data_IF_301423189818
#
_entry.id   IF_301423189818
#
_cell.length_a   1.000
_cell.length_b   1.000
_cell.length_c   1.000
_cell.angle_alpha   90.00
_cell.angle_beta   90.00
_cell.angle_gamma   90.00
#
_symmetry.space_group_name_H-M   'P 1'
#
loop_
_entity.id
_entity.type
_entity.pdbx_description
1 polymer ?
#
# COMPACT_ATOMS: atom_id res chain seq x y z
N UNK A 1 11.52 -8.49 -7.97
CA UNK A 1 10.32 -8.67 -6.86
C UNK A 1 10.82 -9.42 -5.47
N UNK A 2 11.67 -9.73 -5.01
CA UNK A 2 12.38 -10.10 -3.58
C UNK A 2 12.25 -8.79 -2.77
N UNK A 3 12.59 -7.78 -2.79
CA UNK A 3 12.29 -6.53 -2.28
C UNK A 3 10.98 -6.06 -1.85
N UNK A 4 10.04 -6.28 -2.84
CA UNK A 4 8.47 -6.23 -2.66
C UNK A 4 8.49 -6.94 -1.66
N UNK A 5 8.27 -8.21 -1.68
CA UNK A 5 7.87 -9.21 -1.02
C UNK A 5 8.38 -9.32 0.69
N UNK A 6 9.72 -8.77 0.77
CA UNK A 6 9.71 -8.20 2.07
C UNK A 6 9.58 -7.21 2.99
N UNK A 7 9.26 -5.94 1.61
CA UNK A 7 8.36 -4.96 2.06
C UNK A 7 6.94 -5.17 2.72
N UNK A 8 6.06 -5.82 2.45
CA UNK A 8 4.74 -6.52 2.42
C UNK A 8 4.94 -7.21 3.81
N UNK A 9 6.04 -8.16 3.95
CA UNK A 9 6.15 -9.05 5.07
C UNK A 9 5.80 -7.88 6.45
N UNK A 10 7.47 -6.92 5.86
CA UNK A 10 7.74 -5.99 7.26
C UNK A 10 6.18 -5.35 7.34
N UNK A 11 5.53 -5.31 6.28
CA UNK A 11 4.21 -4.30 6.95
C UNK A 11 3.29 -5.02 7.51
N UNK A 12 3.05 -6.23 7.46
CA UNK A 12 2.35 -7.13 7.73
C UNK A 12 2.84 -7.73 9.39
N UNK A 13 3.90 -7.25 9.38
CA UNK A 13 4.63 -7.88 10.90
C UNK A 13 4.10 -6.28 11.56
N UNK A 14 4.30 -4.97 11.07
CA UNK A 14 4.40 -4.16 11.95
C UNK A 14 3.13 -3.44 11.81
N UNK A 15 1.76 -3.76 11.38
CA UNK A 15 0.50 -2.95 11.30
C UNK A 15 -0.16 -3.19 12.49
N UNK A 16 0.19 -3.43 13.44
CA UNK A 16 -0.26 -3.60 14.70
C UNK A 16 -0.61 -4.55 15.50
N UNK A 17 -0.52 -5.62 14.77
CA UNK A 17 -0.88 -7.12 15.34
C UNK A 17 0.74 -7.25 16.53
N UNK A 18 1.88 -6.60 15.83
CA UNK A 18 2.90 -7.08 16.95
C UNK A 18 2.68 -5.92 18.12
N UNK A 19 2.52 -5.11 18.06
CA UNK A 19 1.92 -4.28 19.63
C UNK A 19 1.04 -4.81 20.18
N UNK A 20 -0.10 -5.25 19.71
CA UNK A 20 -1.06 -6.53 20.30
C UNK A 20 -0.73 -7.60 21.38
N UNK A 21 0.54 -8.24 20.62
CA UNK A 21 1.19 -9.30 20.91
C UNK A 21 2.50 -9.24 21.87
N UNK A 22 3.09 -8.20 22.22
CA UNK A 22 3.65 -7.23 22.52
C UNK A 22 3.12 -7.12 24.29
N UNK A 23 1.88 -6.55 24.34
CA UNK A 23 1.19 -6.12 25.29
C UNK A 23 0.85 -7.51 26.09
N UNK A 24 0.30 -8.48 25.25
CA UNK A 24 -0.22 -9.92 25.81
C UNK A 24 1.13 -10.68 26.23
N UNK A 25 2.01 -9.95 26.17
CA UNK A 25 2.82 -11.57 26.40
C UNK A 25 3.63 -10.82 27.95
N UNK A 26 2.69 -9.95 28.83
CA UNK A 26 3.30 -9.40 30.27
C UNK A 26 2.86 -10.29 31.10
N UNK A 27 2.21 -11.34 30.93
CA UNK A 27 1.63 -12.17 31.95
C UNK A 27 2.54 -13.15 31.48
N UNK A 28 3.70 -13.78 32.45
CA UNK A 28 4.37 -15.09 33.06
C UNK A 28 5.81 -14.91 32.81
N UNK A 29 6.38 -15.08 33.96
CA UNK A 29 7.77 -14.93 34.30
C UNK A 29 8.45 -15.92 33.23
N UNK A 30 9.27 -15.51 33.12
CA UNK A 30 10.75 -15.95 32.05
C UNK A 30 11.89 -15.23 32.07
N UNK A 31 13.13 -15.29 32.00
CA UNK A 31 14.34 -14.41 31.87
C UNK A 31 14.53 -14.92 30.61
N UNK A 32 14.18 -14.31 29.78
CA UNK A 32 14.49 -14.50 28.37
C UNK A 32 14.39 -12.68 27.54
N UNK A 33 15.92 -12.69 27.66
CA UNK A 33 15.95 -11.44 26.37
C UNK A 33 14.71 -10.84 25.71
N UNK A 34 15.20 -9.53 26.51
CA UNK A 34 14.06 -8.53 25.54
C UNK A 34 14.38 -8.22 24.38
N UNK A 35 13.64 -8.54 23.61
CA UNK A 35 13.98 -8.51 22.31
C UNK A 35 13.73 -6.84 21.89
N UNK A 36 14.29 -5.77 21.74
CA UNK A 36 13.75 -4.42 21.41
C UNK A 36 13.02 -3.98 20.25
N UNK A 37 11.87 -4.90 20.45
CA UNK A 37 10.21 -4.87 19.32
C UNK A 37 10.64 -3.17 18.85
N UNK A 38 10.89 -2.10 19.49
CA UNK A 38 10.78 -1.04 19.24
C UNK A 38 11.56 -0.51 18.25
N UNK A 39 13.09 -0.87 18.36
CA UNK A 39 14.06 -0.59 17.60
C UNK A 39 14.00 -1.56 16.47
N UNK A 40 13.41 -2.91 16.60
CA UNK A 40 13.32 -3.74 15.28
C UNK A 40 12.21 -2.92 14.77
N UNK A 41 11.16 -2.14 14.71
CA UNK A 41 9.84 -1.61 14.33
C UNK A 41 10.66 -0.68 13.83
N UNK A 42 11.41 0.17 14.05
CA UNK A 42 12.14 1.96 13.51
C UNK A 42 12.55 1.12 12.72
N UNK A 43 13.55 -0.07 12.61
CA UNK A 43 14.65 -0.36 10.95
C UNK A 43 13.71 -0.80 10.36
N UNK A 44 12.44 -1.81 10.18
CA UNK A 44 11.67 -2.28 9.61
C UNK A 44 10.47 -0.91 9.06
N UNK A 45 10.37 -0.15 9.67
CA UNK A 45 9.82 1.30 8.78
C UNK A 45 10.86 1.67 8.08
N UNK A 46 11.78 2.37 7.95
CA UNK A 46 12.87 2.84 7.83
C UNK A 46 13.25 2.08 6.19
N UNK A 47 13.30 0.63 6.38
CA UNK A 47 12.94 -0.53 5.27
C UNK A 47 12.23 -0.22 3.82
N UNK A 48 10.95 -0.02 4.68
CA UNK A 48 9.61 -0.06 3.52
C UNK A 48 9.77 0.94 3.41
N UNK A 49 9.73 2.46 4.60
CA UNK A 49 10.30 3.87 3.02
C UNK A 49 11.15 3.82 2.68
N UNK A 50 12.36 3.62 2.42
CA UNK A 50 13.23 3.70 1.55
C UNK A 50 12.99 2.37 0.42
N UNK A 51 12.57 1.27 0.81
CA UNK A 51 11.90 1.19 -0.77
C UNK A 51 10.88 1.27 -1.32
N UNK A 52 9.87 2.28 -0.94
CA UNK A 52 8.64 2.88 -1.62
C UNK A 52 9.05 3.94 -2.33
N UNK A 53 10.21 4.62 -1.91
CA UNK A 53 11.50 5.78 -2.76
C UNK A 53 12.02 5.69 -3.30
N UNK A 54 12.50 3.98 -3.23
CA UNK A 54 12.88 3.70 -5.16
C UNK A 54 11.93 4.02 -6.46
N UNK A 55 10.64 4.22 -6.15
CA UNK A 55 9.56 4.36 -7.15
C UNK A 55 9.03 5.50 -7.39
N UNK A 56 9.52 6.47 -6.74
CA UNK A 56 9.15 8.10 -5.98
C UNK A 56 9.67 8.94 -7.37
N UNK A 57 9.82 9.17 -8.37
CA UNK A 57 9.93 10.12 -9.15
C UNK A 57 10.29 11.36 -9.03
N UNK A 58 10.78 12.49 -8.23
CA UNK A 58 10.15 13.50 -7.78
C UNK A 58 9.30 14.41 -8.73
N UNK A 59 9.88 14.26 -10.02
CA UNK A 59 9.50 15.25 -11.07
C UNK A 59 7.80 15.02 -11.30
N UNK A 60 7.75 13.13 -11.76
CA UNK A 60 6.46 12.53 -12.24
C UNK A 60 5.70 13.09 -11.08
N UNK A 61 5.77 12.76 -9.25
CA UNK A 61 4.63 12.79 -8.63
C UNK A 61 4.88 14.71 -8.52
N UNK A 62 5.59 14.98 -8.79
CA UNK A 62 5.07 16.81 -8.37
C UNK A 62 4.26 17.17 -9.53
N UNK A 63 4.08 16.98 -10.88
CA UNK A 63 3.00 17.09 -12.05
C UNK A 63 2.29 15.90 -11.56
N UNK A 64 1.80 15.34 -11.13
CA UNK A 64 0.78 14.34 -10.65
C UNK A 64 0.25 15.04 -9.41
N UNK A 65 0.68 15.57 -8.95
CA UNK A 65 0.18 16.02 -7.33
C UNK A 65 -0.50 18.21 -8.23
N UNK A 66 -0.16 18.11 -8.72
CA UNK A 66 -0.51 19.67 -9.64
C UNK A 66 -1.71 19.53 -10.56
N UNK A 67 -1.48 18.37 -11.18
CA UNK A 67 -2.29 18.60 -12.37
C UNK A 67 -3.69 17.54 -12.49
N UNK A 68 -3.54 16.29 -11.52
CA UNK A 68 -4.22 15.36 -11.46
C UNK A 68 -4.65 14.57 -12.84
N UNK A 69 -4.04 14.97 -13.91
CA UNK A 69 -4.24 14.83 -15.34
C UNK A 69 -3.81 13.42 -15.74
N UNK A 70 -4.69 12.54 -16.12
CA UNK A 70 -4.76 11.05 -16.92
C UNK A 70 -3.31 10.65 -17.39
N UNK A 71 -2.71 11.92 -17.29
CA UNK A 71 -1.77 11.88 -18.51
C UNK A 71 -0.68 11.46 -17.24
N UNK A 72 -0.47 12.25 -16.47
CA UNK A 72 0.76 12.77 -14.99
C UNK A 72 0.59 11.20 -14.28
N UNK A 73 -0.38 10.30 -13.87
CA UNK A 73 -0.84 9.66 -13.38
C UNK A 73 -0.52 8.52 -13.81
N UNK A 74 -0.48 8.48 -15.44
CA UNK A 74 0.25 7.16 -16.31
C UNK A 74 1.45 7.34 -16.13
N UNK A 75 2.31 8.17 -16.10
CA UNK A 75 3.90 8.10 -15.91
C UNK A 75 4.03 8.01 -14.30
N UNK A 76 3.77 7.97 -13.80
CA UNK A 76 3.56 7.37 -12.08
C UNK A 76 3.92 6.12 -12.04
N UNK A 77 2.68 5.72 -12.64
CA UNK A 77 2.63 4.12 -12.84
C UNK A 77 3.70 3.43 -13.43
N UNK A 78 3.77 3.90 -14.10
CA UNK A 78 4.80 3.53 -15.19
C UNK A 78 6.30 3.08 -14.65
N UNK A 79 6.29 4.41 -13.77
CA UNK A 79 7.73 4.52 -13.15
C UNK A 79 8.09 3.71 -11.85
N UNK A 80 6.99 3.26 -11.44
CA UNK A 80 6.04 2.65 -10.41
C UNK A 80 6.06 1.29 -10.19
N UNK A 81 6.07 0.67 -11.57
CA UNK A 81 5.34 -0.63 -11.96
C UNK A 81 6.88 -1.49 -11.52
N UNK A 82 5.98 -2.69 -10.58
CA UNK A 82 6.61 -3.95 -10.87
C UNK A 82 5.82 -5.02 -11.61
N UNK A 83 6.58 -5.22 -12.37
CA UNK A 83 6.24 -6.05 -13.62
C UNK A 83 5.66 -7.68 -13.26
N UNK A 84 6.86 -8.61 -12.18
CA UNK A 84 6.12 -9.72 -11.93
C UNK A 84 5.36 -9.21 -10.54
N UNK A 85 4.80 -8.27 -10.08
CA UNK A 85 3.68 -7.72 -8.76
C UNK A 85 2.24 -8.53 -9.66
N UNK A 86 1.84 -7.97 -10.93
CA UNK A 86 0.74 -8.59 -11.81
C UNK A 86 0.37 -10.22 -12.17
N UNK A 87 1.83 -10.87 -11.78
CA UNK A 87 1.58 -12.47 -11.55
C UNK A 87 0.97 -12.72 -9.76
N UNK A 88 1.13 -11.71 -8.99
CA UNK A 88 0.23 -12.36 -7.64
C UNK A 88 -1.25 -12.17 -7.72
N UNK A 89 -1.51 -13.21 -7.03
CA UNK A 89 -2.58 -13.22 -6.34
C UNK A 89 -2.88 -13.35 -4.94
N UNK A 90 -3.77 -11.86 -5.13
CA UNK A 90 -4.00 -11.81 -3.15
C UNK A 90 -5.62 -12.41 -3.21
N UNK A 91 -6.03 -12.88 -1.56
CA UNK A 91 -6.91 -13.21 -0.97
C UNK A 91 -7.78 -12.07 -0.59
N UNK A 92 -9.27 -12.14 -0.50
CA UNK A 92 -9.94 -10.93 -0.06
C UNK A 92 -9.51 -10.68 1.24
N UNK A 93 -9.04 -11.44 2.05
CA UNK A 93 -8.11 -11.06 3.49
C UNK A 93 -7.12 -10.14 3.14
N UNK A 94 -6.06 -10.76 2.50
CA UNK A 94 -5.06 -9.82 1.75
C UNK A 94 -5.11 -8.29 1.42
N UNK A 95 -6.38 -8.24 0.58
CA UNK A 95 -7.22 -7.24 0.10
C UNK A 95 -7.46 -6.56 1.27
N UNK A 96 -8.19 -6.91 2.00
CA UNK A 96 -9.16 -6.06 2.96
C UNK A 96 -8.18 -5.43 4.07
N UNK A 97 -7.09 -6.46 4.40
CA UNK A 97 -5.79 -5.44 5.25
C UNK A 97 -5.07 -4.81 4.67
N UNK A 98 -4.80 -4.48 3.38
CA UNK A 98 -4.44 -3.15 2.82
C UNK A 98 -4.91 -1.99 2.93
N UNK A 99 -6.75 -2.55 2.75
CA UNK A 99 -7.43 -1.63 2.44
C UNK A 99 -7.53 -0.25 4.40
N UNK A 100 -7.85 -1.65 5.34
CA UNK A 100 -7.81 -1.18 6.72
C UNK A 100 -6.53 -0.28 6.99
N UNK A 101 -5.07 -0.78 6.60
CA UNK A 101 -4.04 -0.18 6.52
C UNK A 101 -3.96 1.35 6.39
N UNK A 102 -4.56 1.52 4.83
CA UNK A 102 -4.91 3.05 4.50
C UNK A 102 -5.20 3.82 5.67
N UNK A 103 -5.70 3.29 7.03
CA UNK A 103 -6.34 4.25 8.02
C UNK A 103 -4.92 4.31 9.18
N UNK A 104 -3.84 3.44 8.69
CA UNK A 104 -3.02 3.18 10.29
C UNK A 104 -2.51 4.45 10.37
N UNK A 105 -2.20 5.19 11.42
CA UNK A 105 -1.27 6.30 11.88
C UNK A 105 0.20 6.39 11.42
N UNK A 106 0.58 5.02 11.11
CA UNK A 106 2.03 5.59 10.57
C UNK A 106 1.99 5.67 8.62
N UNK A 107 2.53 6.89 8.43
CA UNK A 107 2.44 7.25 7.15
C UNK A 107 3.18 6.07 6.20
N UNK A 108 4.31 5.49 6.95
CA UNK A 108 5.26 4.78 5.92
C UNK A 108 4.02 3.19 5.33
N UNK A 109 3.21 3.15 6.30
CA UNK A 109 2.57 1.87 6.36
C UNK A 109 1.40 1.99 5.45
N UNK A 110 0.98 3.13 5.88
CA UNK A 110 0.11 3.97 4.29
C UNK A 110 0.11 3.70 3.33
N UNK A 111 1.44 4.59 3.01
CA UNK A 111 2.24 4.64 1.89
C UNK A 111 2.68 3.11 1.37
N UNK A 112 3.02 2.19 1.85
CA UNK A 112 3.39 0.63 1.35
C UNK A 112 2.11 0.23 0.77
N UNK A 113 0.71 0.34 1.93
CA UNK A 113 -0.05 0.07 1.33
C UNK A 113 -1.14 0.46 -0.12
N UNK A 114 -0.41 1.53 -0.06
CA UNK A 114 -1.83 2.08 -1.17
C UNK A 114 -0.09 1.82 -2.80
N UNK A 115 0.72 1.86 -2.36
CA UNK A 115 1.80 1.67 -3.09
C UNK A 115 1.22 -0.22 -3.45
N UNK A 116 1.11 -1.35 -2.57
CA UNK A 116 1.08 -2.78 -3.00
C UNK A 116 -0.23 -2.61 -3.61
N UNK A 117 -1.63 -1.76 -3.28
CA UNK A 117 -2.63 -1.58 -4.12
C UNK A 117 -2.31 -1.53 -5.56
N UNK A 118 -1.38 0.16 -5.96
CA UNK A 118 -1.45 0.32 -7.10
C UNK A 118 -0.78 -0.92 -7.48
N UNK A 119 0.15 -1.72 -7.33
CA UNK A 119 0.62 -2.67 -8.02
C UNK A 119 -0.19 -3.72 -8.31
N UNK A 120 -1.25 -4.08 -7.81
CA UNK A 120 -1.78 -5.35 -7.74
C UNK A 120 -3.35 -4.54 -8.89
N UNK A 121 -3.21 -3.45 -8.62
CA UNK A 121 -4.38 -2.85 -9.90
C UNK A 121 -4.51 -2.58 -10.92
N UNK A 122 -2.40 -2.50 -11.13
CA UNK A 122 -2.28 -1.67 -12.36
C UNK A 122 -3.06 -2.80 -13.60
N UNK A 123 -3.74 -1.90 -14.80
CA UNK A 123 -4.51 -2.27 -16.17
C UNK A 123 -3.14 -3.45 -16.90
N UNK A 124 -3.51 -3.88 -17.53
CA UNK A 124 -2.34 -5.61 -18.19
C UNK A 124 -2.26 -6.52 -17.00
N UNK A 125 -2.07 -6.58 -15.32
CA UNK A 125 -2.02 -7.28 -14.67
C UNK A 125 -2.76 -9.17 -14.64
N UNK A 126 -2.30 -10.28 -14.58
CA UNK A 126 -2.78 -10.97 -15.05
C UNK A 126 -4.05 -11.16 -14.18
N UNK A 127 -3.94 -10.92 -12.67
CA UNK A 127 -4.84 -10.60 -11.20
C UNK A 127 -5.56 -10.08 -11.18
N UNK A 128 -5.03 -8.32 -12.23
CA UNK A 128 -5.76 -6.81 -12.11
C UNK A 128 -7.42 -6.64 -11.43
N UNK A 129 -8.23 -7.23 -12.50
CA UNK A 129 -9.76 -7.53 -12.70
C UNK A 129 -10.08 -7.66 -11.31
N UNK A 130 -9.41 -8.87 -10.85
CA UNK A 130 -9.85 -9.95 -9.47
C UNK A 130 -9.76 -9.03 -8.06
N UNK A 131 -8.51 -8.54 -8.13
CA UNK A 131 -8.11 -7.48 -7.30
C UNK A 131 -9.06 -6.28 -7.06
N UNK A 132 -9.42 -5.98 -8.39
CA UNK A 132 -10.13 -4.66 -8.37
C UNK A 132 -11.82 -5.19 -7.75
N UNK A 133 -12.29 -6.22 -7.89
CA UNK A 133 -13.86 -6.61 -7.63
C UNK A 133 -13.20 -6.85 -5.72
N UNK A 134 -12.25 -7.33 -5.72
CA UNK A 134 -11.90 -7.54 -3.76
C UNK A 134 -12.23 -6.19 -3.82
N UNK A 135 -11.19 -5.11 -4.08
CA UNK A 135 -11.40 -3.68 -3.69
C UNK A 135 -12.69 -3.16 -3.41
N UNK A 136 -13.08 -3.18 -4.02
CA UNK A 136 -14.56 -2.88 -4.20
C UNK A 136 -15.62 -3.57 -3.32
N UNK A 137 -15.31 -5.08 -3.21
CA UNK A 137 -15.93 -5.46 -2.19
C UNK A 137 -15.52 -5.71 -0.63
N UNK A 138 -14.38 -4.97 -0.37
CA UNK A 138 -13.41 -4.56 0.66
C UNK A 138 -14.44 -2.93 1.29
N UNK A 139 -15.03 -2.39 -0.03
CA UNK A 139 -15.28 -0.91 0.06
C UNK A 139 -14.35 0.37 0.29
N UNK A 140 -13.33 -0.62 -0.67
CA UNK A 140 -11.80 0.81 -0.59
C UNK A 140 -12.37 1.52 -0.78
N UNK A 141 -13.00 2.44 -2.02
CA UNK A 141 -13.77 3.27 -2.88
C UNK A 141 -13.18 4.46 -1.82
N UNK A 142 -14.61 4.43 -0.87
CA UNK A 142 -14.11 5.56 0.22
C UNK A 142 -13.08 5.83 0.87
N UNK A 143 -12.09 4.34 1.25
CA UNK A 143 -11.60 4.65 2.27
C UNK A 143 -9.44 5.34 0.74
N UNK A 144 -10.09 4.83 -0.35
CA UNK A 144 -8.84 5.76 -1.31
C UNK A 144 -9.18 7.09 -1.33
N UNK A 145 -10.30 7.56 -1.25
CA UNK A 145 -10.92 8.83 -1.09
C UNK A 145 -10.13 9.50 -0.32
N UNK A 146 -10.21 9.01 0.73
CA UNK A 146 -9.89 9.76 2.35
C UNK A 146 -8.46 10.13 2.33
N UNK A 147 -7.54 8.67 1.78
CA UNK A 147 -6.68 8.64 1.69
C UNK A 147 -5.45 9.57 0.68
N UNK A 148 -6.04 9.56 -0.52
CA UNK A 148 -6.26 10.67 -1.98
C UNK A 148 -5.95 12.18 -1.32
N UNK A 149 -7.17 12.66 -0.08
CA UNK A 149 -7.49 14.03 0.14
C UNK A 149 -6.54 14.34 1.42
N UNK A 150 -6.08 13.00 1.94
CA UNK A 150 -5.50 13.33 3.08
C UNK A 150 -4.35 14.65 3.15
N UNK A 151 -4.37 15.60 4.16
CA UNK A 151 -3.65 16.75 4.25
C UNK A 151 -2.39 16.65 4.42
N UNK A 152 -2.01 15.76 5.65
CA UNK A 152 -1.16 15.62 6.17
C UNK A 152 -0.27 14.25 5.69
N UNK A 153 -1.14 13.06 4.60
CA UNK A 153 -0.16 12.19 4.18
C UNK A 153 0.68 12.76 3.28
N UNK A 154 2.18 11.81 3.20
CA UNK A 154 3.21 11.81 2.39
C UNK A 154 2.38 11.88 1.16
N UNK A 155 3.29 12.71 -0.13
CA UNK A 155 2.51 12.93 -1.78
C UNK A 155 2.41 11.31 -2.33
N UNK A 156 2.90 10.45 -2.02
CA UNK A 156 3.19 9.17 -2.41
C UNK A 156 1.97 8.39 -2.35
N UNK A 157 2.09 8.32 -0.87
CA UNK A 157 1.27 7.42 -0.74
C UNK A 157 -0.78 8.13 -1.39
N UNK A 158 -0.67 9.44 -0.87
CA UNK A 158 -1.93 10.34 -1.77
C UNK A 158 -2.11 9.91 -3.43
N UNK A 159 -1.20 9.83 -4.06
CA UNK A 159 -1.05 9.68 -5.71
C UNK A 159 -0.97 8.06 -5.95
N UNK A 160 -0.61 7.35 -5.22
CA UNK A 160 -0.89 5.86 -5.38
C UNK A 160 -2.16 5.46 -5.33
N UNK A 161 -3.07 6.12 -4.03
CA UNK A 161 -4.75 6.02 -3.65
C UNK A 161 -5.53 7.11 -4.53
N UNK A 162 -5.04 7.72 -5.51
CA UNK A 162 -5.71 8.39 -6.66
C UNK A 162 -5.45 7.64 -7.57
N UNK A 163 -4.39 7.23 -8.52
CA UNK A 163 -3.92 5.83 -9.29
C UNK A 163 -5.03 4.56 -8.97
N UNK A 164 -4.93 4.06 -7.60
CA UNK A 164 -5.99 3.15 -7.43
C UNK A 164 -7.32 3.36 -7.88
N UNK A 165 -7.74 4.37 -7.40
CA UNK A 165 -9.09 4.91 -7.67
C UNK A 165 -9.18 5.12 -9.00
N UNK A 166 -8.47 5.56 -9.74
CA UNK A 166 -8.54 5.51 -11.11
C UNK A 166 -8.73 4.06 -11.55
N UNK A 167 -8.04 3.60 -11.76
CA UNK A 167 -7.95 2.04 -11.94
C UNK A 167 -9.52 1.24 -11.43
N UNK A 168 -9.88 1.53 -10.54
CA UNK A 168 -10.96 0.74 -10.27
C UNK A 168 -12.31 1.39 -10.90
N UNK A 169 -11.96 2.23 -11.43
CA UNK A 169 -13.15 3.29 -11.91
C UNK A 169 -13.49 3.11 -13.85
N UNK A 170 -11.75 2.75 -14.06
CA UNK A 170 -12.00 2.19 -14.94
C UNK A 170 -12.54 1.02 -15.55
N UNK A 171 -12.63 0.13 -14.67
CA UNK A 171 -12.77 -1.30 -14.73
C UNK A 171 -14.73 -1.66 -14.65
N UNK A 172 -15.44 -0.49 -13.44
CA UNK A 172 -16.38 -0.16 -13.43
C UNK A 172 -17.16 0.29 -14.90
N UNK A 173 -16.06 1.27 -15.95
CA UNK A 173 -16.65 1.84 -17.52
C UNK A 173 -16.89 0.48 -18.43
N UNK A 174 -15.53 -0.50 -18.06
CA UNK A 174 -15.36 -1.63 -19.03
C UNK A 174 -16.55 -2.76 -18.36
N UNK A 175 -17.47 -2.80 -17.66
CA UNK A 175 -18.26 -3.68 -17.22
C UNK A 175 -19.53 -3.44 -17.42
N UNK A 176 -19.77 -2.40 -17.80
CA UNK A 176 -20.76 -1.26 -18.19
C UNK A 176 -21.58 -1.36 -19.78
N UNK A 177 -20.30 -2.24 -20.71
CA UNK A 177 -20.56 -2.89 -22.09
C UNK A 177 -21.02 -3.94 -22.15
#
# INVERSE_FOLDING_TARGET
MARFMSALALTYMFDGRMDEIALVGTSTESTSKSVNLDGLRRTALKNIEAFVMTFSDPQAFAAAAASSAPAALTQVTESARIQEAGHLRCSGAEIGRFVAMLRNPSPTLKGCAAFALLQFTIPGGRHAVLHVRLLQSAGAPRVLRAAAAAASAPIEAKIFARIVLRNLEQHQAGLSV
#
